data_IF_155291097247
#
_entry.id   IF_155291097247
#
_cell.length_a   1.000
_cell.length_b   1.000
_cell.length_c   1.000
_cell.angle_alpha   90.00
_cell.angle_beta   90.00
_cell.angle_gamma   90.00
#
_symmetry.space_group_name_H-M   'P 1'
#
loop_
_entity.id
_entity.type
_entity.pdbx_description
1 polymer ?
#
# COMPACT_ATOMS: atom_id res chain seq x y z
N UNK A 1 -6.01 -47.03 -24.63
CA UNK A 1 -5.54 -47.06 -23.40
C UNK A 1 -4.83 -45.60 -22.95
N UNK A 2 -3.33 -45.52 -24.01
CA UNK A 2 -2.84 -43.87 -24.06
C UNK A 2 -3.23 -42.86 -24.29
N UNK A 3 -4.16 -42.62 -25.07
CA UNK A 3 -4.97 -41.54 -24.77
C UNK A 3 -5.67 -41.30 -24.10
N UNK A 4 -6.48 -42.15 -23.56
CA UNK A 4 -7.63 -41.84 -22.50
C UNK A 4 -6.55 -41.54 -20.95
N UNK A 5 -5.81 -42.35 -21.13
CA UNK A 5 -4.54 -41.26 -19.94
C UNK A 5 -4.09 -40.03 -20.02
N UNK A 6 -3.76 -39.98 -21.10
CA UNK A 6 -3.40 -38.46 -21.56
C UNK A 6 -4.81 -37.63 -21.59
N UNK A 7 -5.73 -37.91 -21.63
CA UNK A 7 -7.29 -36.98 -21.62
C UNK A 7 -7.29 -36.71 -20.19
N UNK A 8 -7.39 -38.25 -19.00
CA UNK A 8 -7.50 -37.92 -17.76
C UNK A 8 -6.65 -37.17 -16.95
N UNK A 9 -5.05 -37.19 -17.52
CA UNK A 9 -4.10 -36.13 -16.69
C UNK A 9 -4.36 -35.01 -17.32
N UNK A 10 -4.66 -34.57 -18.70
CA UNK A 10 -4.56 -33.03 -19.15
C UNK A 10 -6.16 -32.55 -18.28
N UNK A 11 -7.15 -33.15 -18.06
CA UNK A 11 -8.50 -32.68 -17.66
C UNK A 11 -8.23 -32.78 -16.21
N UNK A 12 -7.27 -33.56 -15.37
CA UNK A 12 -6.98 -33.67 -13.75
C UNK A 12 -6.03 -32.18 -13.58
N UNK A 13 -5.23 -31.79 -14.10
CA UNK A 13 -4.47 -30.86 -14.46
C UNK A 13 -4.76 -29.41 -14.77
N UNK A 14 -5.88 -29.33 -15.90
CA UNK A 14 -6.63 -28.03 -15.83
C UNK A 14 -7.93 -27.87 -14.74
N UNK A 15 -7.98 -29.27 -14.12
CA UNK A 15 -9.47 -28.78 -13.33
C UNK A 15 -8.90 -28.23 -11.53
N UNK A 16 -7.05 -29.01 -11.40
CA UNK A 16 -6.38 -28.47 -10.55
C UNK A 16 -6.17 -26.70 -10.98
N UNK A 17 -5.69 -26.49 -11.83
CA UNK A 17 -5.34 -25.19 -11.90
C UNK A 17 -6.71 -24.29 -11.89
N UNK A 18 -7.46 -25.11 -12.63
CA UNK A 18 -8.92 -23.86 -12.56
C UNK A 18 -9.74 -24.23 -11.02
N UNK A 19 -9.63 -24.58 -10.32
CA UNK A 19 -9.37 -24.91 -9.03
C UNK A 19 -8.73 -24.00 -8.28
N UNK A 20 -7.58 -24.27 -8.17
CA UNK A 20 -6.57 -23.38 -7.55
C UNK A 20 -6.70 -21.72 -7.72
N UNK A 21 -7.01 -21.49 -9.14
CA UNK A 21 -7.01 -19.88 -10.19
C UNK A 21 -8.49 -19.15 -9.47
N UNK A 22 -9.57 -20.47 -9.56
CA UNK A 22 -10.96 -20.14 -8.96
C UNK A 22 -11.14 -20.03 -6.77
N UNK A 23 -10.16 -20.72 -6.51
CA UNK A 23 -9.80 -20.51 -4.94
C UNK A 23 -9.11 -19.21 -4.69
N UNK A 24 -8.02 -18.61 -6.06
CA UNK A 24 -7.54 -18.04 -5.30
C UNK A 24 -8.59 -16.25 -6.17
N UNK A 25 -9.54 -16.55 -6.37
CA UNK A 25 -10.30 -15.44 -7.23
C UNK A 25 -11.85 -15.38 -6.97
N UNK A 26 -12.54 -16.37 -6.42
CA UNK A 26 -13.99 -16.35 -5.84
C UNK A 26 -14.24 -16.59 -3.87
N UNK A 27 -13.15 -17.10 -3.37
CA UNK A 27 -14.01 -17.37 -2.07
C UNK A 27 -13.36 -16.64 -1.10
N UNK A 28 -12.41 -15.44 -0.43
CA UNK A 28 -11.76 -14.95 0.05
C UNK A 28 -11.95 -13.74 0.60
N UNK A 29 -13.15 -12.77 1.04
CA UNK A 29 -13.26 -11.34 1.93
C UNK A 29 -12.05 -10.67 2.02
N UNK A 30 -11.24 -10.27 0.93
CA UNK A 30 -9.79 -9.82 0.83
C UNK A 30 -9.68 -8.67 1.88
N UNK A 31 -9.36 -8.95 2.52
CA UNK A 31 -8.56 -7.68 3.75
C UNK A 31 -6.83 -7.01 3.50
N UNK A 32 -7.54 -6.06 2.22
CA UNK A 32 -5.88 -5.33 1.99
C UNK A 32 -5.69 -4.10 2.94
N UNK A 33 -4.59 -4.74 4.11
CA UNK A 33 -3.90 -3.71 4.69
C UNK A 33 -3.62 -2.82 3.57
N UNK A 34 -3.76 -1.90 3.24
CA UNK A 34 -2.86 -0.76 2.86
C UNK A 34 -2.19 -0.19 4.06
N UNK A 35 -0.72 -0.48 4.21
CA UNK A 35 0.06 -0.12 5.65
C UNK A 35 0.83 1.42 4.66
N UNK A 36 -0.47 2.26 3.95
CA UNK A 36 -0.63 3.22 3.89
C UNK A 36 -0.48 4.35 5.05
N UNK A 37 1.06 4.69 5.60
CA UNK A 37 1.40 5.52 6.76
C UNK A 37 1.73 6.71 6.29
N UNK A 38 0.58 7.43 6.59
CA UNK A 38 0.96 9.14 6.17
C UNK A 38 1.71 9.42 7.04
N UNK A 39 3.13 9.26 6.50
CA UNK A 39 4.38 10.20 7.37
C UNK A 39 4.36 11.69 6.44
N UNK A 40 3.87 12.86 7.14
CA UNK A 40 3.60 13.76 6.55
C UNK A 40 4.77 15.00 6.28
N UNK A 41 3.82 14.55 4.64
CA UNK A 41 4.43 14.78 3.00
C UNK A 41 3.38 14.36 2.35
N UNK A 42 3.02 15.31 1.39
CA UNK A 42 1.64 15.40 0.79
C UNK A 42 2.06 14.76 -1.06
N UNK A 43 3.02 13.56 -1.45
CA UNK A 43 2.94 12.93 -2.19
C UNK A 43 2.49 11.48 -2.08
N UNK A 44 3.00 11.39 -0.38
CA UNK A 44 2.09 9.80 0.35
C UNK A 44 1.34 9.81 0.70
N UNK A 45 0.31 11.17 1.25
CA UNK A 45 -1.08 11.58 1.09
C UNK A 45 -1.78 11.27 -0.32
N UNK A 46 -1.10 11.33 -0.95
CA UNK A 46 -2.00 11.49 -2.36
C UNK A 46 -2.00 10.16 -2.79
N UNK A 47 -0.77 9.22 -2.84
CA UNK A 47 -1.15 7.76 -3.30
C UNK A 47 -1.61 6.87 -2.09
N UNK A 48 -1.72 7.50 -0.87
CA UNK A 48 -2.60 6.87 -0.32
C UNK A 48 -3.97 6.74 -0.32
N UNK A 49 -4.73 8.25 -0.10
CA UNK A 49 -5.62 7.76 -0.77
C UNK A 49 -6.41 7.55 -2.33
N UNK A 50 -5.21 7.41 -3.09
CA UNK A 50 -5.57 6.59 -4.28
C UNK A 50 -5.68 4.89 -4.11
N UNK A 51 -4.87 4.36 -3.71
CA UNK A 51 -5.02 3.17 -2.39
C UNK A 51 -5.90 2.66 -2.08
N UNK A 52 -6.39 3.59 -0.96
CA UNK A 52 -7.59 3.32 -0.14
C UNK A 52 -9.09 2.69 -1.00
N UNK A 53 -8.97 3.96 -2.61
CA UNK A 53 -10.70 4.26 -2.98
C UNK A 53 -10.70 2.99 -4.17
N UNK A 54 -9.49 2.59 -4.45
CA UNK A 54 -9.16 1.23 -5.77
C UNK A 54 -8.99 0.21 -5.36
N UNK A 55 -8.92 0.07 -3.74
CA UNK A 55 -9.35 -1.18 -2.63
C UNK A 55 -10.44 -1.20 -2.64
N UNK A 56 -11.38 -0.39 -2.02
CA UNK A 56 -12.41 -0.72 -1.93
C UNK A 56 -13.45 -0.52 -3.32
N UNK A 57 -12.80 0.19 -4.57
CA UNK A 57 -13.88 -0.25 -5.44
C UNK A 57 -13.20 -2.18 -5.92
N UNK A 58 -12.04 -2.10 -5.71
CA UNK A 58 -11.74 -4.34 -5.51
C UNK A 58 -12.50 -5.10 -4.94
N UNK A 59 -13.90 -3.94 -3.79
CA UNK A 59 -14.51 -4.49 -2.36
C UNK A 59 -13.73 -5.32 -1.62
N UNK A 60 -12.41 -4.48 -1.23
CA UNK A 60 -11.68 -5.10 -0.13
C UNK A 60 -12.14 -4.48 1.35
N UNK A 61 -11.92 -4.97 2.44
CA UNK A 61 -11.85 -4.89 3.37
C UNK A 61 -10.65 -3.91 3.87
N UNK A 62 -10.20 -2.25 3.76
CA UNK A 62 -9.40 -1.87 4.13
C UNK A 62 -8.73 -1.36 5.52
N UNK A 63 -7.62 -1.30 5.77
CA UNK A 63 -6.67 -1.02 6.89
C UNK A 63 -5.90 0.24 6.08
N UNK A 64 -6.19 1.13 7.23
CA UNK A 64 -5.10 2.12 6.34
C UNK A 64 -4.21 2.89 7.75
N UNK A 65 -3.00 3.23 8.11
CA UNK A 65 -2.39 3.93 8.71
C UNK A 65 -2.09 5.64 8.88
N UNK A 66 -1.86 6.35 9.76
CA UNK A 66 -1.87 7.33 9.64
C UNK A 66 -1.28 8.25 10.52
N UNK A 67 -0.87 9.28 10.72
CA UNK A 67 0.06 10.30 11.97
C UNK A 67 -1.18 11.31 12.98
N UNK A 68 -1.86 11.59 12.27
CA UNK A 68 -3.55 12.19 13.03
C UNK A 68 -4.73 12.25 12.58
N UNK A 69 -5.54 12.62 13.68
CA UNK A 69 -6.74 12.17 14.06
C UNK A 69 -7.76 13.26 12.51
N UNK A 70 -6.60 14.10 12.03
CA UNK A 70 -7.81 14.20 10.95
C UNK A 70 -7.19 13.58 9.56
N UNK A 71 -6.00 13.46 9.71
CA UNK A 71 -5.63 11.81 8.67
C UNK A 71 -6.60 10.66 8.79
N UNK A 72 -6.95 10.40 9.79
CA UNK A 72 -7.68 9.19 9.75
C UNK A 72 -9.48 9.61 9.81
N UNK A 73 -9.70 10.45 9.98
CA UNK A 73 -11.23 11.35 9.28
C UNK A 73 -11.08 11.13 7.66
N UNK A 74 -10.24 11.63 7.09
CA UNK A 74 -10.31 11.16 5.81
C UNK A 74 -10.02 9.90 5.31
N UNK A 75 -9.62 9.38 5.65
CA UNK A 75 -9.36 8.21 5.13
C UNK A 75 -10.94 7.29 5.46
N UNK A 76 -11.45 7.57 6.73
CA UNK A 76 -12.42 7.03 6.89
C UNK A 76 -13.61 7.32 5.68
N UNK A 77 -13.33 8.50 5.72
CA UNK A 77 -14.12 9.47 4.57
C UNK A 77 -14.20 9.12 2.82
N UNK A 78 -12.75 7.95 2.69
CA UNK A 78 -12.29 7.57 1.24
C UNK A 78 -12.80 5.97 1.50
N UNK A 79 -13.39 5.59 2.57
CA UNK A 79 -14.06 4.53 2.60
C UNK A 79 -13.20 3.13 3.79
N UNK A 80 -11.79 3.50 4.00
CA UNK A 80 -11.23 3.17 4.63
C UNK A 80 -11.89 2.69 5.98
N UNK A 81 -12.22 1.22 5.97
CA UNK A 81 -12.89 -0.10 7.28
C UNK A 81 -12.30 0.40 8.91
N UNK A 82 -10.90 0.75 8.46
CA UNK A 82 -10.03 0.53 9.88
C UNK A 82 -8.92 1.65 9.91
N UNK A 83 -8.90 2.80 10.95
CA UNK A 83 -7.77 3.69 10.54
C UNK A 83 -7.08 3.64 11.77
N UNK A 84 -5.57 3.64 11.53
CA UNK A 84 -4.88 3.34 13.05
C UNK A 84 -3.96 4.73 12.73
N UNK A 85 -4.08 5.21 14.03
CA UNK A 85 -3.08 6.71 14.28
C UNK A 85 -2.23 5.64 15.22
N UNK A 86 -0.86 5.31 14.51
CA UNK A 86 0.31 5.26 14.88
C UNK A 86 0.89 5.27 15.70
N UNK A 87 0.42 7.30 16.34
CA UNK A 87 1.03 8.08 17.01
C UNK A 87 0.36 7.99 18.31
N UNK A 88 -0.79 7.71 18.29
CA UNK A 88 -1.39 6.64 19.75
C UNK A 88 -1.98 5.28 19.53
N UNK A 89 -2.22 4.45 18.77
CA UNK A 89 -2.37 3.00 19.03
C UNK A 89 -0.38 2.46 18.48
N UNK A 90 -0.19 1.09 19.21
CA UNK A 90 0.57 0.41 18.55
C UNK A 90 0.00 -0.81 17.32
N UNK A 91 0.89 -0.47 16.21
CA UNK A 91 0.65 -1.05 14.81
C UNK A 91 0.50 -2.41 15.16
N UNK A 92 1.93 -3.19 15.47
CA UNK A 92 1.92 -4.35 15.68
C UNK A 92 0.58 -5.35 16.56
N UNK A 93 -0.08 -4.45 17.88
CA UNK A 93 -0.70 -4.51 19.01
C UNK A 93 -1.84 -4.80 18.14
N UNK A 94 -2.53 -3.85 17.06
CA UNK A 94 -3.52 -3.59 16.92
C UNK A 94 -3.98 -4.34 16.03
N UNK A 95 -3.16 -4.88 15.03
CA UNK A 95 -2.76 -5.92 13.87
C UNK A 95 -3.26 -7.54 14.53
N UNK A 96 -2.23 -7.31 15.92
CA UNK A 96 -2.40 -8.66 16.09
C UNK A 96 -3.81 -9.15 16.80
N UNK A 97 -4.43 -8.30 17.71
CA UNK A 97 -6.00 -8.31 18.49
C UNK A 97 -7.17 -8.29 17.41
N UNK A 98 -7.06 -7.21 16.25
CA UNK A 98 -7.98 -7.05 15.44
C UNK A 98 -7.61 -8.24 14.06
N UNK A 99 -6.79 -8.56 13.41
CA UNK A 99 -6.40 -9.23 12.03
C UNK A 99 -5.77 -10.44 12.30
N UNK A 100 -5.92 -11.33 13.52
CA UNK A 100 -5.40 -12.77 13.97
C UNK A 100 -4.90 -13.16 12.90
N UNK A 101 -5.87 -13.54 11.52
CA UNK A 101 -5.64 -14.42 10.49
C UNK A 101 -4.78 -13.45 9.50
N UNK A 102 -4.23 -12.22 9.87
CA UNK A 102 -3.21 -11.44 9.02
C UNK A 102 -3.99 -10.52 8.09
N UNK A 103 -2.81 -10.70 6.88
CA UNK A 103 -3.19 -9.50 5.79
C UNK A 103 -2.92 -10.20 4.55
N UNK A 104 -3.71 -9.94 3.94
CA UNK A 104 -3.91 -10.62 2.12
C UNK A 104 -2.69 -9.73 1.47
N UNK A 105 -3.42 -8.62 1.38
CA UNK A 105 -2.23 -7.09 0.69
C UNK A 105 -1.76 -6.41 1.27
N UNK A 106 -0.57 -6.42 1.64
CA UNK A 106 0.47 -4.94 1.99
C UNK A 106 1.16 -4.10 0.87
N UNK A 107 0.61 -2.79 0.82
CA UNK A 107 0.78 -1.72 0.35
C UNK A 107 2.07 -1.00 1.07
N UNK A 108 3.40 -1.14 0.80
CA UNK A 108 4.50 -0.71 1.82
C UNK A 108 5.12 0.32 1.59
N UNK A 109 5.47 1.19 2.25
CA UNK A 109 5.94 2.76 1.49
C UNK A 109 7.35 3.30 2.46
N UNK A 110 7.41 2.73 3.26
CA UNK A 110 7.97 3.29 4.74
C UNK A 110 9.10 2.59 5.22
N UNK A 111 9.17 0.90 4.94
CA UNK A 111 10.40 0.61 5.44
C UNK A 111 10.72 0.38 6.61
N UNK A 112 11.90 -0.23 7.43
CA UNK A 112 12.50 -0.16 8.70
C UNK A 112 10.99 -1.21 9.25
N UNK A 113 11.08 -0.59 11.14
CA UNK A 113 9.92 -1.19 11.70
C UNK A 113 8.72 -1.36 11.25
N UNK A 114 7.86 -0.57 10.17
CA UNK A 114 6.75 -0.64 9.88
C UNK A 114 7.09 -2.02 8.73
N UNK A 115 7.54 -2.40 7.73
CA UNK A 115 8.46 -3.46 6.94
C UNK A 115 7.85 -4.68 7.98
N UNK A 116 8.78 -4.62 9.10
CA UNK A 116 9.09 -5.98 9.81
C UNK A 116 7.84 -6.05 10.31
N UNK A 117 6.76 -5.40 10.80
CA UNK A 117 5.50 -5.84 11.54
C UNK A 117 4.66 -5.68 10.06
N UNK A 118 4.54 -5.39 9.15
CA UNK A 118 3.89 -5.90 7.94
C UNK A 118 4.21 -7.11 7.50
N UNK A 119 5.55 -7.50 7.47
CA UNK A 119 5.99 -9.15 6.95
C UNK A 119 5.20 -10.33 8.11
N UNK A 120 5.24 -9.47 9.61
CA UNK A 120 4.92 -10.28 10.93
C UNK A 120 3.15 -11.27 10.91
N UNK A 121 2.39 -9.75 10.12
CA UNK A 121 1.16 -10.03 9.72
C UNK A 121 0.18 -10.28 9.14
N UNK A 122 1.53 -10.62 7.70
CA UNK A 122 0.74 -11.09 6.61
C UNK A 122 -0.09 -12.49 6.38
N UNK A 123 -0.80 -12.51 5.66
CA UNK A 123 -1.86 -13.70 5.87
C UNK A 123 -0.89 -14.85 4.98
N UNK A 124 -1.65 -16.33 5.33
CA UNK A 124 -1.00 -17.33 4.44
C UNK A 124 -1.53 -16.97 2.90
N UNK A 125 -0.41 -16.95 2.02
CA UNK A 125 -0.54 -16.54 1.21
C UNK A 125 -0.78 -15.33 0.73
N UNK A 126 -0.17 -14.36 1.36
CA UNK A 126 -0.48 -13.18 1.32
C UNK A 126 0.82 -11.93 0.24
N UNK A 127 0.75 -11.08 0.35
CA UNK A 127 1.62 -10.51 -0.69
C UNK A 127 2.07 -9.11 0.12
N UNK A 128 3.18 -8.65 -0.23
CA UNK A 128 3.72 -7.37 0.40
C UNK A 128 4.59 -6.85 -1.19
N UNK A 129 4.02 -5.75 -1.10
CA UNK A 129 4.44 -4.78 -2.41
C UNK A 129 5.38 -3.69 -1.65
N UNK A 130 6.57 -3.97 -1.92
CA UNK A 130 8.04 -2.44 -1.42
C UNK A 130 7.62 -1.95 -3.00
N UNK A 131 7.27 -0.79 -2.13
CA UNK A 131 7.19 1.03 -3.50
C UNK A 131 8.20 1.66 -2.72
N UNK A 132 8.44 1.60 -1.61
CA UNK A 132 9.70 2.63 -1.03
C UNK A 132 9.85 2.58 0.17
N UNK A 133 10.72 3.13 0.92
CA UNK A 133 10.75 3.29 2.18
C UNK A 133 11.36 4.57 2.78
N UNK A 134 10.35 5.28 2.99
CA UNK A 134 10.32 6.83 3.29
C UNK A 134 11.00 7.33 4.53
N UNK A 135 10.80 6.54 5.43
CA UNK A 135 11.79 6.66 6.90
C UNK A 135 13.13 6.43 6.56
N UNK A 136 14.03 6.00 5.87
CA UNK A 136 15.16 5.41 5.43
C UNK A 136 15.63 6.91 4.45
N UNK A 137 14.80 7.92 3.66
CA UNK A 137 15.14 9.55 3.07
C UNK A 137 15.52 10.24 3.78
N UNK A 138 15.20 10.14 5.21
CA UNK A 138 15.13 11.71 6.14
C UNK A 138 16.45 11.97 6.75
N UNK A 139 17.55 10.88 6.74
CA UNK A 139 18.74 10.75 7.24
C UNK A 139 19.82 11.32 6.25
N UNK A 140 20.77 11.96 6.07
CA UNK A 140 22.30 11.85 4.97
C UNK A 140 22.43 10.68 4.79
N UNK A 141 23.57 9.82 3.86
CA UNK A 141 23.65 8.38 3.79
C UNK A 141 23.26 8.06 2.90
N UNK A 142 24.01 5.81 2.55
CA UNK A 142 23.15 5.31 1.64
C UNK A 142 22.26 4.45 2.14
N UNK A 143 20.98 4.97 0.94
CA UNK A 143 19.91 4.15 1.12
C UNK A 143 19.74 2.71 1.98
N UNK A 144 21.41 1.85 1.17
CA UNK A 144 21.42 0.48 1.86
C UNK A 144 21.69 0.76 3.19
N UNK A 145 22.66 1.19 3.97
CA UNK A 145 22.76 1.35 5.10
C UNK A 145 22.04 1.70 5.59
N UNK A 146 21.02 2.10 5.51
CA UNK A 146 19.47 2.86 6.26
C UNK A 146 18.10 2.07 6.50
N UNK A 147 18.16 0.91 5.57
CA UNK A 147 17.19 -0.19 5.76
C UNK A 147 17.57 -0.95 7.22
N UNK A 148 17.20 -0.90 8.34
CA UNK A 148 17.97 -1.60 9.40
C UNK A 148 16.45 -2.76 9.61
N UNK A 149 15.91 -2.61 8.62
CA UNK A 149 15.03 -4.40 8.62
C UNK A 149 15.79 -5.48 9.58
N UNK A 150 14.94 -5.65 10.61
CA UNK A 150 15.46 -6.89 11.66
C UNK A 150 14.72 -8.11 10.96
N UNK A 151 14.11 -8.37 10.17
CA UNK A 151 13.46 -9.97 10.27
C UNK A 151 14.26 -10.41 8.68
N UNK A 152 14.53 -11.59 9.46
CA UNK A 152 15.04 -11.70 8.31
C UNK A 152 13.77 -12.48 6.83
N UNK A 153 13.80 -12.15 5.78
CA UNK A 153 12.85 -12.22 4.81
C UNK A 153 12.56 -13.67 4.38
N UNK A 154 13.64 -14.86 4.38
CA UNK A 154 13.20 -15.81 3.79
C UNK A 154 12.57 -17.01 4.18
N UNK A 155 12.26 -17.31 6.36
CA UNK A 155 12.03 -17.92 6.84
C UNK A 155 10.40 -17.17 7.01
N UNK A 156 9.76 -16.01 7.21
CA UNK A 156 8.63 -15.72 7.02
C UNK A 156 7.72 -15.70 5.71
N UNK A 157 8.40 -15.23 4.35
CA UNK A 157 7.26 -15.35 3.05
C UNK A 157 7.45 -17.26 3.16
N UNK A 158 8.32 -18.21 3.25
CA UNK A 158 8.39 -19.59 2.81
C UNK A 158 7.27 -20.37 3.99
N UNK A 159 7.07 -19.77 5.32
CA UNK A 159 6.19 -20.68 5.80
C UNK A 159 4.59 -20.09 5.67
N UNK A 160 4.82 -19.09 5.39
CA UNK A 160 3.35 -18.47 4.88
C UNK A 160 2.59 -18.26 3.30
N UNK A 161 3.88 -19.16 2.31
CA UNK A 161 3.63 -19.40 0.98
C UNK A 161 3.29 -17.54 0.49
N UNK A 162 4.15 -16.68 0.85
CA UNK A 162 3.67 -15.64 0.90
C UNK A 162 4.57 -14.66 -0.38
N UNK A 163 4.16 -13.95 -1.13
CA UNK A 163 5.30 -13.53 -2.10
C UNK A 163 5.44 -11.65 -1.79
N UNK A 164 7.22 -11.44 -1.81
CA UNK A 164 7.64 -10.33 -1.63
C UNK A 164 7.79 -9.50 -2.81
N UNK A 165 7.23 -8.42 -3.32
CA UNK A 165 7.37 -8.01 -4.53
C UNK A 165 8.19 -6.32 -4.63
N UNK A 166 8.88 -5.91 -5.18
CA UNK A 166 9.10 -4.59 -5.42
C UNK A 166 8.40 -4.17 -6.68
N UNK A 167 7.92 -2.86 -6.73
CA UNK A 167 7.64 -2.00 -7.51
C UNK A 167 7.98 -0.75 -8.02
N UNK A 168 8.44 -0.29 -9.00
CA UNK A 168 9.21 0.19 -9.53
C UNK A 168 9.14 1.23 -10.61
N UNK A 169 7.98 2.23 -10.56
CA UNK A 169 7.53 2.90 -11.88
C UNK A 169 7.78 2.87 -13.13
N UNK A 170 9.41 3.23 -12.97
CA UNK A 170 10.11 3.30 -14.57
C UNK A 170 10.02 2.24 -15.14
N UNK A 171 9.72 0.87 -14.35
CA UNK A 171 10.11 -0.51 -15.58
C UNK A 171 8.25 -0.16 -16.16
N UNK A 172 7.43 0.30 -15.95
CA UNK A 172 6.25 0.43 -16.30
C UNK A 172 5.63 1.47 -16.99
N UNK A 173 6.41 2.17 -17.80
CA UNK A 173 5.99 3.26 -18.73
C UNK A 173 6.08 3.17 -19.75
N UNK A 174 5.23 3.70 -20.26
CA UNK A 174 4.77 3.19 -21.94
C UNK A 174 3.12 2.64 -21.55
N UNK A 175 2.61 1.98 -22.90
CA UNK A 175 1.60 1.55 -23.26
C UNK A 175 0.87 1.17 -21.72
N UNK A 176 1.56 0.58 -20.87
CA UNK A 176 0.58 -0.52 -19.38
C UNK A 176 0.33 0.95 -18.60
N UNK A 177 1.23 1.93 -18.50
CA UNK A 177 1.03 3.25 -18.00
C UNK A 177 -0.07 3.87 -17.86
N UNK A 178 -0.22 3.96 -19.73
CA UNK A 178 -1.23 5.53 -20.24
C UNK A 178 -2.36 4.39 -20.25
N UNK A 179 -2.63 3.28 -19.88
CA UNK A 179 -3.97 2.84 -20.09
C UNK A 179 -4.56 2.60 -18.41
N UNK A 180 -3.56 2.67 -17.88
CA UNK A 180 -4.07 2.88 -16.33
C UNK A 180 -3.99 4.14 -15.75
N UNK A 181 -3.59 4.94 -16.63
CA UNK A 181 -3.31 6.74 -16.45
C UNK A 181 -5.33 6.71 -16.74
N UNK A 182 -5.53 6.24 -18.13
CA UNK A 182 -6.79 6.99 -18.46
C UNK A 182 -7.94 6.07 -18.11
N UNK A 183 -7.85 4.93 -17.15
CA UNK A 183 -8.76 4.67 -16.57
C UNK A 183 -8.96 5.22 -15.00
N UNK A 184 -8.10 5.75 -14.73
CA UNK A 184 -7.52 6.54 -13.40
C UNK A 184 -8.74 7.76 -13.91
N UNK A 185 -8.10 8.86 -14.53
CA UNK A 185 -9.23 9.64 -15.34
C UNK A 185 -10.87 9.19 -15.54
N UNK A 186 -11.31 7.87 -16.15
CA UNK A 186 -12.43 8.17 -16.02
C UNK A 186 -13.08 7.37 -14.73
N UNK A 187 -12.42 6.81 -13.77
CA UNK A 187 -12.75 6.81 -12.31
C UNK A 187 -12.88 7.76 -11.56
N UNK A 188 -12.53 8.90 -12.19
CA UNK A 188 -12.52 10.09 -11.53
C UNK A 188 -13.26 11.48 -11.92
N UNK A 189 -13.57 10.84 -13.48
CA UNK A 189 -14.62 12.47 -14.36
C UNK A 189 -15.89 11.52 -13.89
N UNK A 190 -16.24 10.18 -13.77
CA UNK A 190 -17.37 9.19 -13.30
C UNK A 190 -17.59 9.80 -11.86
N UNK A 191 -16.50 10.32 -10.90
CA UNK A 191 -17.25 10.61 -9.49
C UNK A 191 -16.65 9.43 -8.98
N UNK A 192 -16.55 8.22 -9.24
CA UNK A 192 -15.82 6.63 -8.37
C UNK A 192 -14.61 6.93 -7.33
N UNK A 193 -13.96 8.03 -8.13
CA UNK A 193 -12.79 8.08 -7.34
C UNK A 193 -12.64 9.75 -7.11
N UNK A 194 -12.30 10.68 -6.22
CA UNK A 194 -11.88 11.53 -5.64
C UNK A 194 -10.17 11.52 -5.76
N UNK A 195 -9.90 12.98 -5.95
CA UNK A 195 -8.94 13.49 -5.61
C UNK A 195 -8.25 15.21 -5.07
N UNK A 196 -7.93 14.58 -3.61
CA UNK A 196 -8.02 15.89 -3.43
C UNK A 196 -6.78 16.69 -3.11
N UNK A 197 -6.54 18.08 -3.63
CA UNK A 197 -5.14 18.71 -3.90
C UNK A 197 -5.38 19.34 -2.96
N UNK A 198 -3.84 19.51 -2.13
CA UNK A 198 -3.64 20.56 -1.08
C UNK A 198 -2.80 21.62 -2.01
N UNK A 199 -3.50 23.11 -1.85
CA UNK A 199 -2.99 23.92 -2.30
C UNK A 199 -2.33 24.94 -1.17
N UNK A 200 -1.96 24.36 -0.13
CA UNK A 200 -0.89 25.25 0.63
C UNK A 200 -1.94 26.47 1.46
N UNK A 201 -2.87 26.34 1.06
CA UNK A 201 -4.24 27.67 1.83
C UNK A 201 -4.03 27.66 3.15
N UNK A 202 -3.85 26.57 3.67
CA UNK A 202 -3.71 26.59 5.57
C UNK A 202 -2.47 26.95 6.16
N UNK A 203 -1.23 26.86 4.98
CA UNK A 203 0.29 27.56 5.17
C UNK A 203 0.18 28.66 5.81
N UNK A 204 1.26 28.76 6.61
CA UNK A 204 1.66 30.26 6.82
C UNK A 204 1.95 31.47 5.85
N UNK A 205 2.82 30.76 4.88
CA UNK A 205 3.51 31.66 3.69
C UNK A 205 2.09 31.29 2.18
N UNK A 206 0.75 31.08 2.61
CA UNK A 206 -0.20 31.25 2.14
C UNK A 206 -0.40 30.31 1.20
N UNK A 207 -0.94 29.77 0.07
CA UNK A 207 -1.04 29.12 -1.11
C UNK A 207 -0.28 29.27 -1.93
N UNK A 208 0.36 28.05 -2.58
CA UNK A 208 0.89 27.66 -3.71
C UNK A 208 0.73 27.84 -4.85
N UNK A 209 0.77 29.53 -5.06
CA UNK A 209 0.28 29.92 -6.87
C UNK A 209 1.58 30.46 -7.14
N UNK A 210 2.00 29.99 -8.33
CA UNK A 210 3.18 30.71 -8.77
C UNK A 210 4.56 29.50 -8.80
N UNK A 211 5.81 29.97 -9.65
CA UNK A 211 7.04 28.88 -9.99
C UNK A 211 7.46 29.08 -8.17
N UNK A 212 7.95 30.66 -7.77
CA UNK A 212 8.64 30.64 -6.89
C UNK A 212 7.88 30.28 -5.47
N UNK A 213 6.43 29.42 -5.64
CA UNK A 213 6.11 28.52 -4.30
C UNK A 213 6.56 27.59 -4.26
N UNK A 214 6.92 26.46 -5.23
CA UNK A 214 7.54 25.21 -5.97
C UNK A 214 8.47 25.15 -4.50
N UNK A 215 9.43 26.09 -4.05
CA UNK A 215 10.22 25.58 -2.30
C UNK A 215 9.35 25.64 -1.38
N UNK A 216 8.13 26.48 -1.18
CA UNK A 216 7.90 26.65 -0.05
C UNK A 216 6.42 25.21 0.12
N UNK A 217 6.15 24.39 -1.15
CA UNK A 217 5.62 23.33 -1.13
C UNK A 217 6.25 22.06 -1.30
N UNK A 218 7.47 22.02 -1.72
CA UNK A 218 9.12 21.44 -1.30
C UNK A 218 9.00 21.57 0.10
N UNK A 219 9.17 22.51 1.16
CA UNK A 219 10.05 22.83 2.15
C UNK A 219 8.44 22.29 3.24
N UNK A 220 6.99 22.82 2.93
CA UNK A 220 6.21 22.23 3.35
C UNK A 220 6.40 20.18 3.25
N UNK A 221 6.81 20.29 2.49
CA UNK A 221 7.10 18.46 2.26
C UNK A 221 8.25 17.82 3.24
N UNK A 222 9.63 18.67 3.15
CA UNK A 222 10.51 18.17 3.83
C UNK A 222 10.56 18.88 5.37
N UNK A 223 9.94 19.97 5.49
CA UNK A 223 10.03 20.27 7.20
C UNK A 223 8.84 19.61 8.44
N UNK A 224 7.83 19.12 7.23
CA UNK A 224 7.40 17.93 7.94
C UNK A 224 7.93 16.20 8.20
N UNK A 225 8.80 15.83 6.97
CA UNK A 225 9.56 15.12 7.40
C UNK A 225 10.51 15.38 8.64
N UNK A 226 11.30 15.94 8.56
CA UNK A 226 12.41 17.06 9.48
C UNK A 226 11.56 17.26 11.40
N UNK A 227 10.21 17.26 11.50
CA UNK A 227 9.91 17.84 12.67
C UNK A 227 9.76 16.57 13.29
N UNK A 228 10.26 15.55 13.49
CA UNK A 228 10.61 14.43 14.35
C UNK A 228 11.89 13.85 14.23
N UNK A 229 12.84 14.16 14.19
CA UNK A 229 14.05 14.39 15.12
C UNK A 229 14.36 14.37 16.32
#
# INVERSE_FOLDING_TARGET
VVVALVVVVVVVVVVVVVVVVVVIVVVIEVVVLAVIVFVDGIVVVVVAALWVQLAKLAGCHVVGTCSSQEKATLLKGLGCDRTINYKTEDLDQVLQAEYPNGIDVVYECIGNKVFDIALKHLADYGRLLVIGAISSYETPGSLLEKTTNSTPIPMPILWKNADLRGFHLPHFVGEPLRKETEHLVDLYTTGQLKATVDTGSHTPKGPFVGIDKIHDAVDVSITLLRLFS
#
